data_IF_026581545449
#
_entry.id   IF_026581545449
#
_cell.length_a   1.000
_cell.length_b   1.000
_cell.length_c   1.000
_cell.angle_alpha   90.00
_cell.angle_beta   90.00
_cell.angle_gamma   90.00
#
_symmetry.space_group_name_H-M   'P 1'
#
loop_
_entity.id
_entity.type
_entity.pdbx_description
1 polymer ?
#
# COMPACT_ATOMS: atom_id res chain seq x y z
N UNK A 1 -2.33 1.17 22.62
CA UNK A 1 -0.87 0.48 22.25
C UNK A 1 -1.17 1.19 21.15
N UNK A 2 0.78 1.50 20.14
CA UNK A 2 0.34 2.10 19.13
C UNK A 2 0.91 1.15 18.16
N UNK A 3 0.34 0.14 17.08
CA UNK A 3 1.53 -0.50 16.47
C UNK A 3 2.74 -0.26 15.66
N UNK A 4 4.01 -0.48 15.49
CA UNK A 4 5.06 -0.40 14.47
C UNK A 4 5.09 -1.77 14.07
N UNK A 5 4.80 -1.03 12.32
CA UNK A 5 5.37 -1.28 11.05
C UNK A 5 5.99 -0.95 10.63
N UNK A 6 6.36 -0.96 9.45
CA UNK A 6 6.96 -0.73 8.23
C UNK A 6 6.97 -1.76 6.84
N UNK A 7 7.19 -0.96 5.25
CA UNK A 7 7.31 -1.56 4.34
C UNK A 7 8.41 -2.47 4.37
N UNK A 8 8.10 -3.86 3.83
CA UNK A 8 9.47 -4.97 3.04
C UNK A 8 10.40 -3.25 2.10
N UNK A 9 11.88 -3.69 2.26
CA UNK A 9 12.57 -3.60 1.65
C UNK A 9 12.36 -4.15 -0.18
N UNK A 10 12.36 -3.45 -1.19
CA UNK A 10 12.41 -3.79 -2.61
C UNK A 10 13.42 -3.71 -3.29
N UNK A 11 13.88 -4.64 -3.79
CA UNK A 11 14.78 -4.14 -5.54
C UNK A 11 14.01 -4.90 -6.50
N UNK A 12 14.70 -3.87 -7.24
CA UNK A 12 14.69 -3.95 -8.85
C UNK A 12 15.56 -5.41 -9.61
N UNK A 13 15.21 -6.80 -9.81
CA UNK A 13 16.10 -7.03 -10.58
C UNK A 13 16.07 -7.88 -11.97
N UNK A 14 17.19 -8.02 -12.87
CA UNK A 14 16.95 -8.42 -13.90
C UNK A 14 18.67 -9.09 -13.95
N UNK A 15 18.22 -10.22 -15.25
CA UNK A 15 18.59 -11.07 -16.08
C UNK A 15 20.24 -10.28 -16.25
N UNK A 16 21.39 -10.56 -15.60
CA UNK A 16 22.45 -10.41 -15.99
C UNK A 16 23.24 -10.73 -17.11
N UNK A 17 24.26 -10.35 -18.38
CA UNK A 17 24.43 -8.97 -18.25
C UNK A 17 24.06 -8.44 -19.57
N UNK A 18 24.52 -6.61 -19.34
CA UNK A 18 23.68 -6.30 -20.74
C UNK A 18 25.36 -6.45 -21.99
N UNK A 19 24.33 -7.43 -22.71
CA UNK A 19 25.37 -7.93 -23.68
C UNK A 19 25.13 -6.85 -24.99
N UNK A 20 25.99 -6.27 -25.17
CA UNK A 20 26.12 -5.16 -26.37
C UNK A 20 25.64 -5.88 -27.73
N UNK A 21 24.33 -5.02 -28.05
CA UNK A 21 24.03 -6.00 -29.68
C UNK A 21 25.30 -5.41 -30.74
N UNK A 22 25.89 -6.91 -31.31
CA UNK A 22 26.86 -7.08 -31.62
C UNK A 22 27.21 -5.94 -33.15
N UNK A 23 25.64 -5.68 -33.56
CA UNK A 23 25.62 -4.94 -34.71
C UNK A 23 25.27 -3.51 -34.61
N UNK A 24 24.81 -2.88 -33.47
CA UNK A 24 24.15 -1.58 -33.46
C UNK A 24 24.72 -1.00 -31.94
N UNK A 25 25.87 -1.71 -31.27
CA UNK A 25 26.34 -1.83 -30.37
C UNK A 25 25.61 -0.52 -29.17
N UNK A 26 24.08 -1.00 -28.68
CA UNK A 26 23.30 -0.67 -27.72
C UNK A 26 23.60 -1.92 -27.08
N UNK A 27 23.06 -1.47 -25.80
CA UNK A 27 22.33 -2.53 -24.72
C UNK A 27 21.02 -3.42 -24.81
N UNK A 28 21.58 -4.46 -25.22
CA UNK A 28 19.77 -5.36 -25.31
C UNK A 28 19.51 -5.24 -24.10
N UNK A 29 17.76 -4.93 -24.29
CA UNK A 29 16.86 -4.98 -23.14
C UNK A 29 17.31 -6.13 -22.37
N UNK A 30 17.12 -6.71 -20.91
CA UNK A 30 17.08 -7.88 -20.34
C UNK A 30 15.68 -8.35 -21.26
N UNK A 31 15.99 -9.99 -20.52
CA UNK A 31 15.23 -10.93 -21.22
C UNK A 31 14.32 -10.58 -19.66
N UNK A 32 14.40 -10.86 -18.80
CA UNK A 32 13.81 -10.67 -17.75
C UNK A 32 13.54 -9.85 -16.70
N UNK A 33 12.34 -9.01 -16.25
CA UNK A 33 12.43 -8.36 -14.50
C UNK A 33 11.77 -8.63 -13.66
N UNK A 34 12.12 -8.97 -12.68
CA UNK A 34 11.81 -8.83 -11.38
C UNK A 34 11.54 -7.94 -10.31
N UNK A 35 10.61 -8.18 -9.04
CA UNK A 35 10.52 -7.20 -8.22
C UNK A 35 11.01 -8.64 -6.73
N UNK A 36 11.77 -8.28 -6.26
CA UNK A 36 12.20 -8.86 -4.85
C UNK A 36 12.25 -7.92 -3.75
N UNK A 37 11.88 -8.79 -2.97
CA UNK A 37 11.75 -8.03 -1.33
C UNK A 37 11.58 -9.20 -0.59
N UNK A 38 11.69 -8.07 0.91
CA UNK A 38 12.23 -8.82 1.89
C UNK A 38 11.58 -10.36 2.49
N UNK A 39 11.83 -11.10 3.30
CA UNK A 39 10.88 -12.51 3.46
C UNK A 39 10.43 -11.89 4.22
N UNK A 40 8.67 -11.96 4.42
CA UNK A 40 8.47 -12.23 5.43
C UNK A 40 7.88 -13.52 6.44
N UNK A 41 8.27 -13.27 7.92
CA UNK A 41 7.87 -14.55 8.15
C UNK A 41 6.53 -14.66 9.36
N UNK A 42 6.04 -15.80 9.40
CA UNK A 42 4.93 -15.70 9.88
C UNK A 42 3.30 -15.51 9.50
N UNK A 43 2.55 -15.87 9.73
CA UNK A 43 0.99 -15.34 9.12
C UNK A 43 1.24 -14.26 8.40
N UNK A 44 1.05 -14.73 6.96
CA UNK A 44 0.23 -13.18 6.30
C UNK A 44 -1.32 -12.90 6.24
N UNK A 45 -1.42 -12.00 6.31
CA UNK A 45 -2.24 -11.48 6.03
C UNK A 45 -3.14 -10.12 5.61
N UNK A 46 -4.38 -9.74 5.24
CA UNK A 46 -4.84 -8.98 4.47
C UNK A 46 -6.09 -8.00 5.37
N UNK A 47 -4.83 -6.61 6.21
CA UNK A 47 -5.61 -5.82 7.27
C UNK A 47 -6.42 -4.63 6.19
N UNK A 48 -6.31 -4.30 5.14
CA UNK A 48 -7.60 -3.55 4.78
C UNK A 48 -7.52 -4.11 3.04
N UNK A 49 -8.20 -3.80 2.26
CA UNK A 49 -8.50 -4.31 0.57
C UNK A 49 -8.68 -2.28 0.08
N UNK A 50 -8.11 -2.76 -1.00
CA UNK A 50 -8.10 -1.86 -1.73
C UNK A 50 -9.31 -1.61 -2.35
N UNK A 51 -10.85 -1.97 -2.11
CA UNK A 51 -12.08 -1.46 -2.48
C UNK A 51 -12.60 -0.48 -1.55
N UNK A 52 -12.22 -0.55 0.23
CA UNK A 52 -13.03 -0.06 1.39
C UNK A 52 -11.56 0.19 2.19
N UNK A 53 -11.75 1.57 2.57
CA UNK A 53 -10.93 1.95 3.75
C UNK A 53 -11.30 1.75 4.98
N UNK A 54 -11.74 0.22 5.44
CA UNK A 54 -11.98 -0.50 6.27
C UNK A 54 -11.33 -1.65 7.00
N UNK A 55 -11.27 -1.85 8.21
CA UNK A 55 -10.36 -2.73 8.51
C UNK A 55 -10.74 -4.58 7.56
N UNK A 56 -10.53 -5.57 7.38
CA UNK A 56 -10.65 -6.72 6.93
C UNK A 56 -11.76 -7.64 7.65
N UNK A 57 -12.50 -8.13 7.54
CA UNK A 57 -13.87 -9.12 8.13
C UNK A 57 -13.12 -10.21 8.32
N UNK A 58 -12.54 -10.73 7.77
CA UNK A 58 -11.59 -11.85 7.80
C UNK A 58 -10.44 -11.89 9.34
N UNK A 59 -10.21 -11.12 9.71
CA UNK A 59 -9.59 -11.16 10.92
C UNK A 59 -9.89 -10.84 11.99
N UNK A 60 -9.44 -12.27 12.65
CA UNK A 60 -10.13 -12.50 13.97
C UNK A 60 -9.56 -12.64 15.31
N UNK A 61 -8.53 -12.19 15.09
CA UNK A 61 -7.72 -12.07 16.42
C UNK A 61 -7.52 -10.10 17.13
N UNK A 62 -7.08 -10.24 18.39
CA UNK A 62 -7.33 -8.52 18.79
C UNK A 62 -6.57 -7.72 17.81
N UNK A 63 -4.92 -8.34 17.85
CA UNK A 63 -4.13 -7.65 17.70
C UNK A 63 -3.71 -7.30 16.26
N UNK A 64 -4.30 -8.39 14.80
CA UNK A 64 -4.66 -7.98 13.53
C UNK A 64 -5.63 -6.57 13.95
N UNK A 65 -6.64 -6.64 14.17
CA UNK A 65 -8.14 -6.15 14.49
C UNK A 65 -7.38 -4.26 14.69
N UNK A 66 -6.49 -4.49 15.94
CA UNK A 66 -5.91 -3.22 16.07
C UNK A 66 -5.15 -2.91 15.28
N UNK A 67 -3.97 -3.35 14.69
CA UNK A 67 -3.03 -3.18 13.64
C UNK A 67 -3.72 -2.77 12.37
N UNK A 68 -5.20 -3.56 11.67
CA UNK A 68 -5.93 -3.12 10.97
C UNK A 68 -6.60 -1.01 11.36
N UNK A 69 -6.88 -1.35 12.66
CA UNK A 69 -7.87 0.07 12.73
C UNK A 69 -6.65 1.14 13.11
N UNK A 70 -5.40 0.74 13.36
CA UNK A 70 -4.25 1.91 13.31
C UNK A 70 -4.15 2.17 11.73
N UNK A 71 -4.08 1.03 11.00
CA UNK A 71 -3.79 1.36 9.30
C UNK A 71 -5.06 2.18 8.94
N UNK A 72 -6.15 1.56 9.42
CA UNK A 72 -7.47 2.65 8.49
C UNK A 72 -6.93 4.18 9.12
N UNK A 73 -7.04 4.21 10.23
CA UNK A 73 -6.33 5.79 10.88
C UNK A 73 -5.37 6.35 9.77
N UNK A 74 -4.21 5.79 9.77
CA UNK A 74 -3.32 6.04 8.65
C UNK A 74 -3.87 6.31 6.87
N UNK A 75 -4.56 5.78 6.89
CA UNK A 75 -5.43 6.13 5.51
C UNK A 75 -5.81 7.38 5.57
N UNK A 76 -6.88 7.77 6.50
CA UNK A 76 -7.28 9.05 6.86
C UNK A 76 -6.26 9.99 6.90
N UNK A 77 -5.93 9.82 8.38
CA UNK A 77 -4.65 10.99 7.85
C UNK A 77 -3.81 11.24 6.68
N UNK A 78 -3.50 10.28 5.85
CA UNK A 78 -2.48 10.63 4.84
C UNK A 78 -3.85 11.10 3.67
N UNK A 79 -4.54 10.72 3.65
CA UNK A 79 -5.86 11.23 2.63
C UNK A 79 -6.17 13.24 3.14
N UNK A 80 -6.06 13.36 4.26
CA UNK A 80 -6.25 14.64 4.92
C UNK A 80 -5.27 15.39 4.79
N UNK A 81 -3.82 15.13 4.94
CA UNK A 81 -2.65 15.66 4.62
C UNK A 81 -2.25 15.75 3.03
N UNK A 82 -2.72 15.07 2.10
CA UNK A 82 -2.77 15.53 0.64
C UNK A 82 -4.19 16.19 0.32
N UNK A 83 -4.70 16.72 1.17
CA UNK A 83 -6.07 17.31 0.58
C UNK A 83 -7.07 16.74 -0.20
N UNK A 84 -7.35 15.29 -0.10
CA UNK A 84 -7.98 14.55 -0.70
C UNK A 84 -7.32 14.02 -1.77
N UNK A 85 -6.06 13.97 -2.20
CA UNK A 85 -5.37 13.54 -3.30
C UNK A 85 -4.95 12.27 -3.43
N UNK A 86 -4.39 11.70 -2.22
CA UNK A 86 -3.83 10.44 -2.14
C UNK A 86 -3.68 9.50 -1.27
N UNK A 87 -3.72 8.56 -0.62
CA UNK A 87 -3.46 7.63 0.17
C UNK A 87 -3.08 6.50 0.31
N UNK A 88 -2.48 5.71 0.68
CA UNK A 88 -2.03 3.87 0.89
C UNK A 88 -3.65 3.35 1.54
N UNK A 89 -3.29 2.39 0.15
CA UNK A 89 -4.57 1.13 0.48
C UNK A 89 -3.66 -0.42 0.33
N UNK A 90 -4.82 -1.46 0.45
CA UNK A 90 -4.28 -2.75 0.37
C UNK A 90 -2.81 -2.75 1.45
N UNK A 91 -3.40 -2.51 2.54
CA UNK A 91 -2.10 -3.20 3.24
C UNK A 91 -2.51 -4.53 4.19
N UNK A 92 -1.64 -5.30 3.74
CA UNK A 92 -1.34 -6.82 4.06
C UNK A 92 0.33 -7.08 4.05
N UNK A 93 0.78 -8.12 4.68
CA UNK A 93 1.71 -8.61 5.22
C UNK A 93 1.69 -9.45 6.26
N UNK A 94 2.54 -9.43 7.10
CA UNK A 94 2.71 -10.27 8.65
C UNK A 94 2.68 -9.32 9.79
N UNK A 95 3.21 -9.61 10.86
CA UNK A 95 3.24 -9.02 12.32
C UNK A 95 3.66 -7.19 12.00
N UNK A 96 4.59 -6.99 11.64
CA UNK A 96 5.50 -5.83 11.37
C UNK A 96 6.03 -5.72 10.16
N UNK A 97 5.67 -5.91 9.02
CA UNK A 97 5.96 -6.23 7.68
C UNK A 97 4.86 -6.27 7.16
N UNK A 98 4.83 -5.09 6.26
CA UNK A 98 4.12 -4.67 5.36
C UNK A 98 4.40 -4.69 3.43
N UNK A 99 4.18 -5.41 3.02
CA UNK A 99 3.90 -5.63 1.41
C UNK A 99 2.90 -5.24 0.38
N UNK A 100 3.53 -4.73 -0.46
CA UNK A 100 2.79 -4.64 -1.78
C UNK A 100 1.34 -4.20 -1.44
N UNK A 101 1.30 -2.71 -1.50
CA UNK A 101 0.49 -1.35 -1.15
C UNK A 101 -0.23 -0.89 -2.41
N UNK A 102 -1.14 -0.48 -2.49
CA UNK A 102 -1.42 0.21 -3.65
C UNK A 102 -1.68 1.84 -3.19
N UNK A 103 -1.18 2.77 -3.71
CA UNK A 103 -1.74 3.99 -3.54
C UNK A 103 -2.89 4.65 -4.66
N UNK A 104 -4.35 4.67 -3.48
CA UNK A 104 -4.56 5.25 -4.33
C UNK A 104 -4.77 6.99 -4.21
N UNK A 105 -5.51 7.24 -5.33
CA UNK A 105 -5.30 9.26 -6.12
C UNK A 105 -6.32 10.05 -6.88
N UNK A 106 -6.30 10.74 -6.67
CA UNK A 106 -7.64 11.42 -7.26
C UNK A 106 -6.88 11.58 -8.86
N UNK A 107 -8.12 11.62 -9.79
CA UNK A 107 -8.05 11.63 -10.99
C UNK A 107 -7.21 12.77 -11.70
N UNK A 108 -7.24 13.91 -11.11
CA UNK A 108 -6.29 14.93 -11.47
C UNK A 108 -5.00 14.55 -11.36
N UNK A 109 -4.31 13.42 -10.99
CA UNK A 109 -2.82 13.50 -10.47
C UNK A 109 -2.60 12.52 -11.72
N UNK A 110 -3.80 12.45 -12.74
CA UNK A 110 -3.26 10.96 -13.51
C UNK A 110 -2.54 9.77 -13.26
N UNK A 111 -2.49 8.81 -14.09
CA UNK A 111 -2.11 7.49 -14.11
C UNK A 111 -0.65 6.94 -13.43
N UNK A 112 -0.32 7.68 -12.41
CA UNK A 112 1.07 7.51 -11.57
C UNK A 112 1.61 6.59 -10.81
N UNK A 113 0.40 5.70 -10.38
CA UNK A 113 0.51 4.70 -9.54
C UNK A 113 -0.08 3.33 -9.81
N UNK A 114 0.30 2.87 -10.85
CA UNK A 114 0.18 1.33 -11.33
C UNK A 114 -1.58 1.58 -11.51
N UNK A 115 -1.91 0.10 -12.12
CA UNK A 115 -3.07 -0.14 -12.93
C UNK A 115 -4.10 -0.45 -11.41
N UNK A 116 -4.05 -0.50 -10.59
CA UNK A 116 -4.46 -0.70 -9.34
C UNK A 116 -5.04 0.48 -8.53
N UNK A 117 -4.76 1.38 -9.19
CA UNK A 117 -5.50 2.95 -8.44
C UNK A 117 -6.79 2.91 -9.41
N UNK A 118 -7.65 2.99 -8.53
CA UNK A 118 -9.44 3.30 -8.88
C UNK A 118 -9.48 4.35 -8.19
N UNK A 119 -9.66 5.37 -9.69
CA UNK A 119 -10.00 6.87 -9.11
C UNK A 119 -11.47 7.39 -8.11
N UNK A 120 -12.49 6.17 -8.52
CA UNK A 120 -13.26 6.10 -7.51
C UNK A 120 -12.62 5.78 -6.03
N UNK A 121 -11.73 4.88 -5.55
CA UNK A 121 -11.19 4.91 -4.30
C UNK A 121 -11.06 6.07 -3.61
N UNK A 122 -10.46 7.14 -4.25
CA UNK A 122 -9.98 8.26 -3.81
C UNK A 122 -11.24 9.23 -3.18
N UNK A 123 -11.68 9.66 -4.20
CA UNK A 123 -13.25 9.85 -4.48
C UNK A 123 -14.21 9.28 -3.45
N UNK A 124 -14.61 8.33 -3.20
CA UNK A 124 -15.29 7.94 -2.18
C UNK A 124 -14.34 7.69 -0.40
N UNK A 125 -13.52 8.05 -0.72
CA UNK A 125 -12.56 8.07 0.69
C UNK A 125 -13.47 8.26 1.63
N UNK A 126 -13.82 9.60 1.50
CA UNK A 126 -14.74 10.32 2.89
C UNK A 126 -15.92 10.17 3.32
N UNK A 127 -16.77 9.41 2.49
CA UNK A 127 -18.13 8.88 2.50
C UNK A 127 -17.62 7.61 2.98
N UNK A 128 -17.12 6.50 2.33
CA UNK A 128 -16.54 5.08 3.12
C UNK A 128 -15.80 4.78 4.12
N UNK A 129 -14.46 5.83 4.40
CA UNK A 129 -14.05 5.58 5.92
C UNK A 129 -15.14 5.78 6.46
N UNK A 130 -14.53 4.61 7.65
CA UNK A 130 -14.81 5.07 9.34
C UNK A 130 -14.12 5.03 10.07
N UNK A 131 -14.12 6.44 10.89
CA UNK A 131 -13.47 6.71 11.66
C UNK A 131 -13.62 6.17 12.80
N UNK A 132 -12.21 5.33 13.35
CA UNK A 132 -11.99 4.64 14.49
C UNK A 132 -11.39 5.88 15.97
N UNK A 133 -10.75 4.30 16.71
CA UNK A 133 -10.30 5.26 18.18
C UNK A 133 -8.87 5.89 17.92
N UNK A 134 -8.49 5.46 16.68
CA UNK A 134 -6.86 5.92 16.63
C UNK A 134 -7.55 7.57 15.51
N UNK A 135 -8.39 7.32 15.13
CA UNK A 135 -9.18 9.05 14.32
C UNK A 135 -9.26 10.34 15.40
N UNK A 136 -9.81 9.75 16.52
CA UNK A 136 -10.16 10.18 17.77
C UNK A 136 -9.07 10.81 18.61
N UNK A 137 -8.12 9.80 18.64
CA UNK A 137 -7.59 10.23 19.42
C UNK A 137 -6.35 11.16 18.78
N UNK A 138 -6.15 11.28 17.76
CA UNK A 138 -5.00 12.30 17.08
C UNK A 138 -5.62 13.04 16.76
N UNK A 139 -6.96 13.45 16.84
CA UNK A 139 -7.52 14.45 16.48
C UNK A 139 -7.87 14.83 14.83
N UNK A 140 -8.17 13.86 14.45
CA UNK A 140 -8.01 13.73 13.08
C UNK A 140 -9.78 13.82 12.62
N UNK A 141 -10.30 14.84 12.18
CA UNK A 141 -12.13 15.14 11.40
C UNK A 141 -12.53 14.37 10.64
N UNK A 142 -13.51 14.18 10.66
CA UNK A 142 -14.40 13.20 9.39
C UNK A 142 -14.24 13.38 8.35
#
# INVERSE_FOLDING_TARGET
>A
FIPRMRFVQVAFATDGKQVKDPEINMPKPPRSAFLVEECIDGRFRKYINNRQPVPSTNLKNSDDITCASFLAFTQHWQFKRTHGLAFVSDYQGGDDLLTDPQIMSDASLGHIFGNGNMAAGCRDFATAHQCNEYCKFFGIDK
#
